data_IF_978153726846
#
_entry.id   IF_978153726846
#
_cell.length_a   1.000
_cell.length_b   1.000
_cell.length_c   1.000
_cell.angle_alpha   90.00
_cell.angle_beta   90.00
_cell.angle_gamma   90.00
#
_symmetry.space_group_name_H-M   'P 1'
#
loop_
_entity.id
_entity.type
_entity.pdbx_description
1 polymer ?
#
# COMPACT_ATOMS: atom_id res chain seq x y z
N UNK A 1 38.45 79.39 16.39
CA UNK A 1 39.50 79.68 15.12
C UNK A 1 38.29 80.95 14.31
N UNK A 2 37.62 82.13 15.85
CA UNK A 2 37.07 83.43 15.07
C UNK A 2 37.22 84.04 16.43
N UNK A 3 37.98 84.25 17.52
CA UNK A 3 38.26 85.86 18.17
C UNK A 3 39.51 86.50 18.36
N UNK A 4 40.01 86.90 17.50
CA UNK A 4 40.86 87.97 18.01
C UNK A 4 41.21 88.91 16.49
N UNK A 5 40.09 89.66 16.72
CA UNK A 5 40.45 91.28 15.90
C UNK A 5 40.07 92.23 16.19
N UNK A 6 39.97 92.86 17.00
CA UNK A 6 38.69 93.98 17.59
C UNK A 6 39.12 94.62 18.74
N UNK A 7 40.55 95.22 18.79
CA UNK A 7 41.42 95.97 19.74
C UNK A 7 41.93 97.13 19.30
N UNK A 8 42.29 97.38 17.96
CA UNK A 8 43.25 98.35 17.47
C UNK A 8 42.28 99.47 16.55
N UNK A 9 42.09 100.47 17.49
CA UNK A 9 41.69 101.86 16.94
C UNK A 9 41.06 102.79 18.32
N UNK A 10 41.83 103.55 18.63
CA UNK A 10 41.32 104.59 19.17
C UNK A 10 42.39 105.64 20.07
N UNK A 11 42.76 106.45 20.24
CA UNK A 11 42.79 107.74 19.31
C UNK A 11 43.63 108.44 20.02
N UNK A 12 44.61 109.10 18.96
CA UNK A 12 45.59 109.60 19.43
C UNK A 12 45.05 111.15 19.43
N UNK A 13 44.93 112.21 20.74
CA UNK A 13 44.66 113.65 20.64
C UNK A 13 45.55 114.05 21.66
N UNK A 14 46.71 114.69 20.91
CA UNK A 14 47.96 115.76 21.64
C UNK A 14 46.74 116.78 22.68
N UNK A 15 47.49 116.58 23.33
CA UNK A 15 47.42 118.02 24.45
C UNK A 15 48.76 118.97 24.67
N UNK A 16 49.10 119.09 23.84
CA UNK A 16 50.08 120.26 23.83
C UNK A 16 50.03 121.81 24.98
N UNK A 17 50.72 121.52 26.20
CA UNK A 17 49.59 122.85 26.96
C UNK A 17 50.94 122.60 28.42
N UNK A 18 52.10 123.90 27.91
CA UNK A 18 52.38 124.76 28.82
C UNK A 18 53.53 123.97 30.31
N UNK A 19 54.35 124.57 29.90
CA UNK A 19 56.03 125.18 30.77
C UNK A 19 54.85 125.47 32.10
N UNK A 20 55.32 125.01 33.43
CA UNK A 20 55.56 126.25 34.42
C UNK A 20 56.71 125.51 35.15
N UNK A 21 57.45 125.86 35.84
CA UNK A 21 59.00 125.54 36.66
C UNK A 21 58.28 125.46 37.78
N UNK A 22 59.08 124.72 38.73
CA UNK A 22 59.22 124.81 40.21
C UNK A 22 60.27 123.51 40.50
N UNK A 23 61.63 123.93 40.44
CA UNK A 23 62.68 123.29 41.60
C UNK A 23 62.40 122.98 42.55
N UNK A 24 62.69 122.03 43.44
CA UNK A 24 63.04 121.87 44.72
C UNK A 24 62.17 121.56 45.96
N UNK A 25 62.13 120.41 45.82
CA UNK A 25 61.88 119.13 46.79
C UNK A 25 61.54 117.64 47.06
N UNK A 26 61.08 117.08 45.63
CA UNK A 26 60.55 115.93 45.30
C UNK A 26 61.50 115.11 45.09
N UNK A 27 62.71 114.91 45.83
CA UNK A 27 63.69 113.90 45.81
C UNK A 27 63.09 112.64 46.20
N UNK A 28 62.57 112.28 47.48
CA UNK A 28 61.91 111.63 48.28
C UNK A 28 60.84 110.47 47.93
N UNK A 29 60.23 110.80 46.76
CA UNK A 29 58.75 110.15 46.69
C UNK A 29 59.44 109.04 45.40
N UNK A 30 60.40 109.03 44.47
CA UNK A 30 60.75 108.13 43.50
C UNK A 30 61.71 107.12 44.22
N UNK A 31 61.70 106.69 45.22
CA UNK A 31 62.12 105.88 46.09
C UNK A 31 61.14 104.89 46.55
N UNK A 32 59.87 104.88 46.60
CA UNK A 32 58.49 104.30 47.05
C UNK A 32 57.67 103.87 45.74
N UNK A 33 58.01 104.34 44.32
CA UNK A 33 57.42 103.93 43.13
C UNK A 33 58.16 102.23 42.86
N UNK A 34 59.01 102.08 42.94
CA UNK A 34 59.77 100.71 42.61
C UNK A 34 59.62 99.36 43.15
N UNK A 35 59.18 99.21 44.37
CA UNK A 35 58.33 98.19 45.14
C UNK A 35 57.03 97.88 44.13
N UNK A 36 55.81 98.92 43.94
CA UNK A 36 55.10 98.86 43.13
C UNK A 36 55.23 98.93 42.28
N UNK A 37 56.46 98.82 41.30
CA UNK A 37 56.13 98.33 39.69
C UNK A 37 56.63 97.08 39.78
N UNK A 38 57.69 96.40 40.47
CA UNK A 38 57.84 94.91 40.93
C UNK A 38 56.61 94.23 41.31
N UNK A 39 56.19 94.65 42.08
CA UNK A 39 54.79 93.77 42.27
C UNK A 39 53.45 93.89 41.35
N UNK A 40 53.67 94.95 40.45
CA UNK A 40 52.73 95.04 39.14
C UNK A 40 53.53 93.89 38.37
N UNK A 41 54.65 93.78 37.89
CA UNK A 41 55.54 92.73 37.13
C UNK A 41 55.36 91.27 37.72
N UNK A 42 55.45 91.26 39.08
CA UNK A 42 55.38 89.71 39.82
C UNK A 42 53.75 89.49 39.61
N UNK A 43 52.67 90.36 39.81
CA UNK A 43 51.38 89.61 39.55
C UNK A 43 51.10 89.63 37.83
N UNK A 44 51.87 90.03 36.90
CA UNK A 44 52.02 90.27 35.55
C UNK A 44 52.39 88.44 35.19
N UNK A 45 53.63 88.17 35.78
CA UNK A 45 53.77 86.68 35.84
C UNK A 45 53.02 85.49 36.47
N UNK A 46 52.51 85.69 36.99
CA UNK A 46 51.86 85.19 38.05
C UNK A 46 50.43 84.33 37.07
N UNK A 47 49.82 85.89 36.07
CA UNK A 47 48.76 85.83 35.59
C UNK A 47 49.18 84.67 33.85
N UNK A 48 50.22 85.38 33.36
CA UNK A 48 51.07 84.63 32.57
C UNK A 48 51.03 82.59 32.53
N UNK A 49 51.62 82.75 34.32
CA UNK A 49 51.87 81.20 34.88
C UNK A 49 50.50 81.11 34.57
N UNK A 50 49.60 81.19 34.91
CA UNK A 50 48.14 81.02 34.93
C UNK A 50 47.47 80.83 33.82
N UNK A 51 47.63 81.43 32.87
CA UNK A 51 46.94 81.29 31.83
C UNK A 51 47.98 79.68 31.08
N UNK A 52 48.85 80.07 31.03
CA UNK A 52 49.86 78.46 30.31
C UNK A 52 49.53 77.61 31.19
N UNK A 53 48.90 77.50 32.86
CA UNK A 53 48.77 76.43 33.26
C UNK A 53 47.08 75.42 32.79
N UNK A 54 46.59 76.79 32.74
CA UNK A 54 45.04 76.69 31.73
C UNK A 54 45.27 75.83 30.42
N UNK A 55 45.51 76.38 29.40
CA UNK A 55 45.93 76.03 28.35
C UNK A 55 46.35 74.80 28.07
N UNK A 56 47.57 74.21 29.20
CA UNK A 56 48.06 72.67 29.49
C UNK A 56 46.92 71.87 29.37
N UNK A 57 46.10 72.40 30.90
CA UNK A 57 44.77 71.85 31.21
C UNK A 57 43.95 71.10 29.88
N UNK A 58 43.53 72.69 28.93
CA UNK A 58 42.59 72.27 28.39
C UNK A 58 43.18 71.60 26.99
N UNK A 59 44.55 71.77 26.92
CA UNK A 59 44.88 70.82 25.45
C UNK A 59 44.74 68.96 25.87
N UNK A 60 45.07 69.02 27.73
CA UNK A 60 44.77 67.81 28.06
C UNK A 60 43.21 66.71 28.21
N UNK A 61 42.48 67.66 28.45
CA UNK A 61 40.83 67.80 27.92
C UNK A 61 40.50 67.60 26.73
N UNK A 62 40.99 67.85 25.83
CA UNK A 62 40.89 67.86 24.07
C UNK A 62 41.45 66.52 23.83
N UNK A 63 42.89 66.20 24.30
CA UNK A 63 42.95 64.93 24.45
C UNK A 63 42.35 63.49 24.45
N UNK A 64 41.90 63.30 25.70
CA UNK A 64 40.92 62.56 26.31
C UNK A 64 39.77 61.61 25.36
N UNK A 65 39.14 62.77 25.14
CA UNK A 65 37.78 62.73 24.49
C UNK A 65 38.18 61.47 22.77
N UNK A 66 38.76 61.40 22.13
CA UNK A 66 38.97 60.63 20.67
C UNK A 66 39.86 59.02 21.67
N UNK A 67 40.18 58.29 22.55
CA UNK A 67 40.43 57.17 22.92
C UNK A 67 39.37 56.66 23.07
N UNK A 68 38.10 57.36 24.32
CA UNK A 68 36.62 56.84 24.67
C UNK A 68 35.75 56.59 23.34
N UNK A 69 35.92 57.79 22.61
CA UNK A 69 35.44 57.51 21.05
C UNK A 69 35.80 56.22 20.49
N UNK A 70 36.89 56.13 20.08
CA UNK A 70 37.30 54.91 19.92
C UNK A 70 37.47 53.77 20.59
N UNK A 71 37.31 53.76 21.35
CA UNK A 71 36.54 52.46 22.38
C UNK A 71 35.31 51.63 22.02
N UNK A 72 34.51 53.09 22.34
CA UNK A 72 33.19 52.73 21.78
C UNK A 72 32.73 52.32 20.82
N UNK A 73 33.40 52.89 19.33
CA UNK A 73 33.82 51.88 18.31
C UNK A 73 33.79 50.85 18.05
N UNK A 74 35.03 50.34 18.66
CA UNK A 74 35.29 49.06 18.56
C UNK A 74 34.26 47.65 19.09
N UNK A 75 33.89 48.77 20.44
CA UNK A 75 32.88 47.84 21.17
C UNK A 75 31.58 47.83 20.60
N UNK A 76 30.82 47.99 19.77
CA UNK A 76 29.88 48.47 18.74
C UNK A 76 29.99 47.50 17.56
N UNK A 77 31.20 47.43 16.99
CA UNK A 77 31.77 46.87 15.98
C UNK A 77 31.79 45.12 16.23
N UNK A 78 32.37 44.86 17.79
CA UNK A 78 32.55 43.75 17.93
C UNK A 78 31.27 43.61 18.45
N UNK A 79 29.93 43.99 19.29
CA UNK A 79 28.57 44.05 18.91
C UNK A 79 27.83 43.44 17.84
N UNK A 80 28.40 44.18 16.56
CA UNK A 80 27.73 43.81 15.61
C UNK A 80 28.15 42.68 14.98
N UNK A 81 29.38 41.92 15.00
CA UNK A 81 29.81 41.09 14.19
C UNK A 81 29.09 40.00 15.49
N UNK A 82 29.16 40.04 16.45
CA UNK A 82 28.33 38.84 17.21
C UNK A 82 26.81 39.13 17.04
N UNK A 83 26.11 40.12 16.67
CA UNK A 83 24.77 39.47 15.86
C UNK A 83 24.83 39.36 14.98
N UNK A 84 25.66 39.04 13.72
CA UNK A 84 25.74 38.86 12.71
C UNK A 84 26.01 37.24 12.91
N UNK A 85 27.12 36.74 14.14
CA UNK A 85 27.32 35.02 13.79
C UNK A 85 26.07 34.60 14.71
N UNK A 86 25.45 35.47 15.56
CA UNK A 86 24.17 34.23 15.60
C UNK A 86 23.00 34.38 14.57
N UNK A 87 22.91 35.73 13.73
CA UNK A 87 22.20 35.20 12.77
C UNK A 87 22.36 33.93 11.86
N UNK A 88 23.90 33.93 11.49
CA UNK A 88 24.31 33.01 10.77
C UNK A 88 23.88 31.59 11.51
N UNK A 89 24.34 31.49 12.52
CA UNK A 89 24.14 30.14 13.02
C UNK A 89 21.99 29.94 13.67
N UNK A 90 21.57 30.95 13.52
CA UNK A 90 19.82 30.54 13.49
C UNK A 90 19.56 30.27 11.90
N UNK A 91 20.31 30.84 11.06
CA UNK A 91 20.02 30.42 9.73
C UNK A 91 20.46 28.86 9.50
N UNK A 92 21.72 28.51 9.73
CA UNK A 92 22.07 27.16 10.14
C UNK A 92 21.34 26.24 10.58
N UNK A 93 21.00 26.74 11.78
CA UNK A 93 19.52 25.53 12.41
C UNK A 93 18.59 25.60 11.42
N UNK A 94 17.96 26.81 11.07
CA UNK A 94 16.94 26.39 10.31
C UNK A 94 16.89 25.46 8.79
N UNK A 95 18.43 25.88 8.31
CA UNK A 95 18.76 24.97 7.23
C UNK A 95 18.44 23.27 7.86
N UNK A 96 19.18 23.23 8.68
CA UNK A 96 19.16 21.77 9.03
C UNK A 96 18.11 21.22 9.91
N UNK A 97 17.05 21.94 10.45
CA UNK A 97 15.62 21.60 10.24
C UNK A 97 15.03 21.39 9.30
N UNK A 98 15.02 22.23 8.22
CA UNK A 98 14.51 21.71 6.80
C UNK A 98 15.14 20.96 5.81
N UNK A 99 16.03 20.54 6.08
CA UNK A 99 16.67 19.03 5.44
C UNK A 99 16.18 17.72 6.49
N UNK A 100 16.08 17.99 7.58
CA UNK A 100 15.63 17.16 8.66
C UNK A 100 14.21 16.29 7.89
N UNK A 101 13.35 17.90 8.21
CA UNK A 101 11.90 17.92 7.97
C UNK A 101 11.67 16.41 6.42
N UNK A 102 12.56 17.27 5.33
CA UNK A 102 12.52 16.97 4.02
C UNK A 102 12.69 14.88 3.64
N UNK A 103 14.24 14.83 4.98
CA UNK A 103 14.28 13.72 5.15
C UNK A 103 13.24 12.89 5.61
N UNK A 104 12.78 13.10 6.47
CA UNK A 104 11.40 12.31 7.53
C UNK A 104 10.68 12.46 6.43
N UNK A 105 10.07 13.15 5.51
CA UNK A 105 9.04 13.34 4.51
C UNK A 105 9.21 11.70 3.64
N UNK A 106 10.81 11.89 3.05
CA UNK A 106 11.41 10.90 2.54
C UNK A 106 10.74 9.52 2.95
N UNK A 107 11.33 9.39 3.98
CA UNK A 107 10.89 8.05 4.52
C UNK A 107 9.85 7.59 5.11
N UNK A 108 9.12 8.52 5.17
CA UNK A 108 7.43 8.43 5.06
C UNK A 108 7.05 8.04 3.49
N UNK A 109 7.07 8.44 2.65
CA UNK A 109 6.85 7.54 1.66
C UNK A 109 7.46 7.10 0.56
N UNK A 110 8.57 6.46 1.14
CA UNK A 110 8.95 5.23 1.04
C UNK A 110 8.59 4.38 2.00
N UNK A 111 7.99 4.21 2.73
CA UNK A 111 7.11 3.53 3.77
C UNK A 111 6.04 3.38 3.74
N UNK A 112 5.29 4.05 2.92
CA UNK A 112 3.57 4.47 2.58
C UNK A 112 4.32 3.54 1.12
N UNK A 113 4.70 3.88 0.50
CA UNK A 113 4.68 3.12 -1.46
C UNK A 113 5.20 1.60 -0.65
N UNK A 114 6.28 0.64 0.13
CA UNK A 114 6.50 -0.24 0.16
C UNK A 114 5.05 -0.41 0.89
N UNK A 115 4.27 -0.27 2.00
CA UNK A 115 3.02 -0.50 2.62
C UNK A 115 1.88 -0.62 1.04
N UNK A 116 1.60 -0.29 0.37
CA UNK A 116 1.14 -0.34 -0.79
C UNK A 116 1.50 -1.44 -2.20
N UNK A 117 2.73 -1.53 -2.05
CA UNK A 117 3.45 -2.94 -2.57
C UNK A 117 3.22 -3.78 -2.38
N UNK A 118 3.02 -4.38 -0.68
CA UNK A 118 2.83 -5.23 0.02
C UNK A 118 1.61 -5.44 -0.35
N UNK A 119 0.61 -4.24 -0.65
CA UNK A 119 -1.47 -5.08 -0.46
C UNK A 119 -1.57 -5.13 -1.89
N UNK A 120 -0.79 -4.76 -2.65
CA UNK A 120 -0.80 -5.25 -4.44
C UNK A 120 0.00 -6.82 -4.34
N UNK A 121 0.58 -6.71 -3.81
CA UNK A 121 1.35 -8.78 -3.38
C UNK A 121 0.32 -9.33 -3.21
N UNK A 122 -0.29 -9.06 -1.91
CA UNK A 122 -1.09 -9.85 -0.95
C UNK A 122 -2.35 -9.90 -1.92
N UNK A 123 -3.36 -8.76 -2.78
CA UNK A 123 -4.37 -9.21 -3.18
C UNK A 123 -4.07 -9.76 -4.72
N UNK A 124 -2.41 -10.00 -5.20
CA UNK A 124 -2.68 -10.63 -6.33
C UNK A 124 -2.20 -11.82 -5.89
N UNK A 125 -1.67 -12.30 -4.97
CA UNK A 125 -1.49 -13.89 -4.74
C UNK A 125 -2.84 -14.35 -3.98
N UNK A 126 -3.94 -13.15 -3.26
CA UNK A 126 -5.40 -14.02 -2.80
C UNK A 126 -6.20 -14.23 -4.48
N UNK A 127 -5.99 -13.32 -5.48
CA UNK A 127 -6.60 -13.33 -6.61
C UNK A 127 -6.54 -14.76 -7.32
N UNK A 128 -4.77 -15.32 -7.34
CA UNK A 128 -4.50 -16.19 -8.10
C UNK A 128 -4.66 -17.55 -6.99
N UNK A 129 -4.93 -17.36 -6.21
CA UNK A 129 -5.60 -18.63 -4.91
C UNK A 129 -6.92 -18.64 -5.44
N UNK A 130 -7.66 -17.71 -5.35
CA UNK A 130 -9.32 -17.69 -5.63
C UNK A 130 -9.77 -18.38 -7.31
N UNK A 131 -8.80 -18.18 -8.49
CA UNK A 131 -8.45 -18.55 -9.57
C UNK A 131 -8.28 -20.38 -9.81
N UNK A 132 -7.45 -20.39 -8.52
CA UNK A 132 -7.13 -21.80 -8.38
C UNK A 132 -7.92 -23.03 -8.13
N UNK A 133 -8.84 -22.55 -6.59
CA UNK A 133 -9.93 -22.92 -6.02
C UNK A 133 -10.92 -22.86 -7.50
N UNK A 134 -11.42 -22.27 -7.76
CA UNK A 134 -12.80 -22.23 -9.10
C UNK A 134 -12.07 -22.69 -10.22
N UNK A 135 -10.91 -23.11 -10.69
CA UNK A 135 -10.44 -24.13 -11.58
C UNK A 135 -10.45 -25.46 -11.24
N UNK A 136 -10.05 -25.88 -9.66
CA UNK A 136 -9.83 -27.08 -9.15
C UNK A 136 -11.72 -27.52 -8.85
N UNK A 137 -12.62 -26.75 -8.57
CA UNK A 137 -13.75 -27.07 -8.31
C UNK A 137 -14.70 -27.18 -9.71
N UNK A 138 -14.27 -26.54 -11.10
CA UNK A 138 -14.98 -27.15 -11.90
C UNK A 138 -14.24 -27.89 -12.72
N UNK A 139 -13.05 -28.69 -12.42
CA UNK A 139 -12.50 -29.97 -12.50
C UNK A 139 -13.67 -31.30 -11.99
N UNK A 140 -13.60 -30.91 -10.62
CA UNK A 140 -14.53 -32.02 -9.57
C UNK A 140 -16.17 -31.65 -10.34
N UNK A 141 -16.66 -31.04 -10.55
CA UNK A 141 -17.77 -30.80 -11.31
C UNK A 141 -17.72 -31.70 -12.32
N UNK A 142 -17.22 -31.75 -13.60
CA UNK A 142 -16.45 -32.19 -14.64
C UNK A 142 -16.53 -33.92 -14.06
N UNK A 143 -15.74 -34.01 -13.26
CA UNK A 143 -15.43 -35.62 -12.69
C UNK A 143 -16.90 -36.25 -11.95
N UNK A 144 -17.83 -35.21 -11.27
CA UNK A 144 -18.67 -36.01 -11.11
C UNK A 144 -20.00 -36.21 -12.36
N UNK A 145 -20.01 -35.25 -12.95
CA UNK A 145 -20.86 -35.60 -14.24
C UNK A 145 -20.24 -36.63 -15.58
N UNK A 146 -19.15 -37.16 -15.40
CA UNK A 146 -18.73 -37.81 -15.99
C UNK A 146 -19.37 -39.20 -15.02
N UNK A 147 -18.98 -39.49 -13.84
CA UNK A 147 -19.04 -40.19 -12.68
C UNK A 147 -20.99 -40.60 -12.82
N UNK A 148 -21.65 -39.13 -12.91
CA UNK A 148 -23.13 -39.65 -13.08
C UNK A 148 -23.38 -40.14 -14.31
N UNK A 149 -22.74 -39.98 -15.65
CA UNK A 149 -23.07 -40.54 -16.91
C UNK A 149 -22.95 -41.59 -16.71
N UNK A 150 -21.62 -42.49 -16.72
CA UNK A 150 -21.03 -43.65 -16.58
C UNK A 150 -22.28 -44.86 -15.54
N UNK A 151 -22.76 -43.92 -14.33
CA UNK A 151 -23.58 -45.07 -13.81
C UNK A 151 -25.19 -44.87 -14.59
N UNK A 152 -25.09 -43.81 -15.10
CA UNK A 152 -26.37 -43.77 -15.95
C UNK A 152 -26.48 -44.77 -17.10
N UNK A 153 -25.62 -45.03 -17.70
CA UNK A 153 -24.75 -45.97 -19.19
C UNK A 153 -25.17 -47.35 -18.50
N UNK A 154 -24.73 -47.61 -17.35
CA UNK A 154 -24.74 -48.75 -16.58
C UNK A 154 -25.82 -49.30 -16.21
N UNK A 155 -26.60 -48.55 -15.92
CA UNK A 155 -28.47 -48.88 -15.75
C UNK A 155 -29.27 -49.00 -16.69
N UNK A 156 -28.62 -48.66 -17.72
CA UNK A 156 -29.46 -48.70 -19.23
C UNK A 156 -28.77 -50.14 -19.63
N UNK A 157 -27.69 -50.21 -19.32
CA UNK A 157 -27.12 -51.70 -20.12
C UNK A 157 -28.26 -52.64 -18.85
N UNK A 158 -28.06 -52.56 -17.91
CA UNK A 158 -29.14 -53.66 -17.06
C UNK A 158 -30.25 -53.93 -17.36
N UNK A 159 -31.05 -52.63 -17.24
CA UNK A 159 -32.39 -52.66 -18.54
C UNK A 159 -32.46 -53.23 -19.74
N UNK A 160 -31.82 -53.07 -20.56
CA UNK A 160 -31.58 -53.44 -21.74
C UNK A 160 -31.02 -54.67 -21.54
N UNK A 161 -30.01 -55.70 -20.62
CA UNK A 161 -29.89 -57.22 -20.84
C UNK A 161 -31.15 -57.95 -19.80
N UNK A 162 -31.96 -57.13 -18.84
CA UNK A 162 -33.08 -57.97 -18.20
C UNK A 162 -34.10 -57.91 -19.33
N UNK A 163 -34.37 -56.94 -20.54
CA UNK A 163 -35.20 -56.91 -21.60
C UNK A 163 -34.60 -58.22 -22.56
N UNK A 164 -33.76 -58.37 -22.94
CA UNK A 164 -33.38 -59.58 -23.63
C UNK A 164 -33.58 -60.78 -23.09
N UNK A 165 -33.27 -60.89 -21.41
CA UNK A 165 -33.43 -62.28 -21.08
C UNK A 165 -35.20 -62.47 -21.12
N UNK A 166 -36.00 -61.49 -20.77
CA UNK A 166 -37.26 -61.71 -20.79
C UNK A 166 -37.79 -62.02 -22.34
N UNK A 167 -37.17 -61.62 -23.21
CA UNK A 167 -37.44 -61.76 -24.81
C UNK A 167 -37.27 -63.51 -24.86
N UNK A 168 -36.22 -63.41 -24.77
CA UNK A 168 -35.80 -64.88 -25.10
C UNK A 168 -36.22 -66.26 -24.22
N UNK A 169 -36.86 -65.53 -22.95
CA UNK A 169 -37.98 -66.48 -21.72
C UNK A 169 -39.07 -66.40 -22.99
N UNK A 170 -40.07 -65.26 -23.04
CA UNK A 170 -41.10 -65.55 -23.84
C UNK A 170 -41.29 -66.44 -25.15
N UNK A 171 -39.59 -66.28 -26.02
CA UNK A 171 -39.42 -67.20 -26.90
C UNK A 171 -39.31 -68.64 -26.73
N UNK A 172 -38.72 -68.90 -25.74
CA UNK A 172 -38.96 -70.26 -25.23
C UNK A 172 -40.03 -71.27 -24.92
N UNK A 173 -41.00 -70.30 -24.36
CA UNK A 173 -42.13 -70.82 -23.50
C UNK A 173 -42.98 -70.86 -25.16
N UNK A 174 -42.92 -70.12 -26.08
CA UNK A 174 -43.69 -69.40 -27.55
C UNK A 174 -43.28 -71.39 -28.07
N UNK A 175 -41.87 -71.26 -28.16
CA UNK A 175 -41.19 -72.55 -28.76
C UNK A 175 -41.82 -73.81 -27.90
N UNK A 176 -41.82 -73.91 -26.74
CA UNK A 176 -42.54 -75.14 -26.07
C UNK A 176 -43.96 -75.11 -25.92
N UNK A 177 -44.84 -74.19 -26.80
CA UNK A 177 -46.17 -74.16 -27.07
C UNK A 177 -46.11 -75.19 -28.36
N UNK A 178 -45.61 -74.53 -28.80
CA UNK A 178 -45.39 -75.24 -30.37
C UNK A 178 -45.03 -76.11 -30.75
N UNK A 179 -44.18 -76.79 -29.89
CA UNK A 179 -43.61 -78.19 -29.88
C UNK A 179 -45.12 -79.02 -29.04
N UNK A 180 -45.28 -78.63 -28.06
CA UNK A 180 -46.57 -79.43 -27.50
C UNK A 180 -47.87 -78.99 -28.33
N UNK A 181 -48.22 -78.45 -29.46
CA UNK A 181 -49.40 -77.69 -30.35
C UNK A 181 -48.58 -79.15 -31.79
N UNK A 182 -47.42 -79.29 -31.88
CA UNK A 182 -46.69 -80.24 -32.92
C UNK A 182 -47.19 -81.94 -32.35
N UNK A 183 -46.67 -81.64 -31.02
CA UNK A 183 -46.85 -83.42 -30.50
C UNK A 183 -48.81 -83.86 -30.18
N UNK A 184 -49.84 -82.52 -30.03
CA UNK A 184 -51.02 -82.69 -29.91
C UNK A 184 -51.40 -83.18 -31.57
N UNK A 185 -50.84 -82.25 -32.37
CA UNK A 185 -51.45 -82.95 -33.81
C UNK A 185 -50.81 -84.09 -34.25
N UNK A 186 -49.64 -84.64 -33.76
CA UNK A 186 -49.17 -86.00 -34.00
C UNK A 186 -49.83 -86.84 -33.56
N UNK A 187 -50.40 -86.87 -32.39
CA UNK A 187 -50.67 -87.83 -31.49
C UNK A 187 -52.75 -88.25 -32.49
N UNK A 188 -52.91 -87.23 -32.65
CA UNK A 188 -54.44 -86.62 -33.52
C UNK A 188 -54.45 -86.97 -35.00
N UNK A 189 -53.06 -87.44 -35.41
CA UNK A 189 -52.85 -88.03 -36.62
C UNK A 189 -53.06 -89.28 -36.91
N UNK A 190 -51.82 -89.60 -35.51
CA UNK A 190 -51.61 -91.24 -35.38
C UNK A 190 -53.15 -91.56 -35.32
N UNK A 191 -53.85 -91.27 -34.08
CA UNK A 191 -55.09 -91.61 -34.02
C UNK A 191 -56.01 -91.71 -34.95
N UNK A 192 -55.89 -90.80 -35.90
CA UNK A 192 -56.75 -90.84 -37.19
C UNK A 192 -56.75 -92.21 -38.00
N UNK A 193 -54.92 -92.08 -38.26
CA UNK A 193 -54.47 -93.32 -38.97
C UNK A 193 -55.06 -95.10 -38.28
N UNK A 194 -55.00 -94.89 -37.29
CA UNK A 194 -55.06 -96.06 -36.12
C UNK A 194 -56.36 -96.46 -36.60
N UNK A 195 -57.56 -94.87 -36.29
CA UNK A 195 -58.86 -95.38 -36.78
C UNK A 195 -59.17 -95.59 -38.20
N UNK A 196 -58.43 -95.36 -39.90
CA UNK A 196 -58.39 -95.89 -40.13
C UNK A 196 -58.06 -96.90 -40.76
N UNK A 197 -57.00 -97.47 -39.86
CA UNK A 197 -56.54 -98.92 -40.48
C UNK A 197 -57.33 -99.75 -39.19
N UNK A 198 -58.06 -99.67 -38.10
CA UNK A 198 -59.08 -100.41 -37.58
C UNK A 198 -60.41 -100.53 -38.62
N UNK A 199 -60.83 -99.37 -39.68
CA UNK A 199 -61.25 -99.69 -40.91
C UNK A 199 -61.44 -100.51 -41.85
N UNK A 200 -59.82 -100.96 -42.40
CA UNK A 200 -59.42 -101.64 -43.02
C UNK A 200 -59.28 -103.49 -42.66
N UNK A 201 -59.86 -103.59 -41.44
CA UNK A 201 -59.44 -105.10 -40.82
C UNK A 201 -61.11 -105.24 -40.67
N UNK A 202 -61.85 -104.22 -40.55
CA UNK A 202 -63.33 -104.78 -40.58
C UNK A 202 -64.14 -105.03 -42.01
N UNK A 203 -62.97 -105.15 -42.87
CA UNK A 203 -63.76 -105.12 -44.24
C UNK A 203 -63.62 -106.60 -44.97
N UNK A 204 -62.67 -107.70 -44.58
CA UNK A 204 -62.18 -109.05 -44.95
C UNK A 204 -62.09 -110.08 -44.08
N UNK A 205 -63.21 -110.25 -42.66
CA UNK A 205 -63.22 -111.33 -42.01
C UNK A 205 -64.57 -111.80 -41.43
N UNK A 206 -65.33 -112.22 -42.37
CA UNK A 206 -66.64 -112.46 -42.11
C UNK A 206 -67.00 -113.73 -41.11
N UNK A 207 -66.02 -114.29 -39.96
CA UNK A 207 -66.27 -115.55 -39.83
C UNK A 207 -65.37 -116.13 -37.97
N UNK A 208 -64.67 -114.81 -37.57
CA UNK A 208 -64.06 -115.83 -36.33
C UNK A 208 -64.25 -114.35 -35.09
N UNK A 209 -65.20 -114.43 -33.82
CA UNK A 209 -65.57 -113.73 -33.21
C UNK A 209 -64.50 -113.62 -31.89
N UNK A 210 -63.42 -114.10 -32.58
CA UNK A 210 -62.56 -114.19 -31.09
C UNK A 210 -61.69 -113.24 -31.45
N UNK A 211 -61.28 -112.62 -32.93
CA UNK A 211 -59.81 -111.56 -33.52
C UNK A 211 -60.52 -110.21 -33.57
N UNK A 212 -61.73 -110.39 -33.45
CA UNK A 212 -62.32 -108.85 -32.87
C UNK A 212 -62.45 -108.42 -31.64
N UNK A 213 -62.17 -109.32 -30.76
CA UNK A 213 -61.85 -108.86 -29.40
C UNK A 213 -60.42 -108.56 -29.02
N UNK A 214 -59.56 -109.13 -29.94
CA UNK A 214 -58.34 -108.80 -30.21
C UNK A 214 -58.03 -107.40 -30.48
N UNK A 215 -58.71 -107.07 -31.67
CA UNK A 215 -58.62 -105.81 -32.35
C UNK A 215 -58.93 -104.37 -31.48
N UNK A 216 -60.09 -104.55 -31.09
CA UNK A 216 -60.90 -103.84 -29.95
C UNK A 216 -59.92 -103.49 -28.60
N UNK A 217 -59.01 -104.78 -28.40
CA UNK A 217 -58.21 -104.70 -26.98
C UNK A 217 -57.20 -103.75 -27.65
N UNK A 218 -56.36 -104.12 -28.94
CA UNK A 218 -55.50 -103.42 -29.54
C UNK A 218 -55.38 -101.67 -29.30
N UNK A 219 -56.55 -101.55 -29.94
CA UNK A 219 -57.04 -99.98 -30.02
C UNK A 219 -57.55 -99.55 -28.47
N UNK A 220 -57.78 -100.18 -27.73
CA UNK A 220 -58.34 -99.72 -26.36
C UNK A 220 -56.63 -99.58 -26.08
N UNK A 221 -55.74 -100.63 -26.21
CA UNK A 221 -54.09 -100.14 -25.93
C UNK A 221 -53.68 -99.04 -26.77
N UNK A 222 -53.82 -98.61 -27.42
CA UNK A 222 -53.08 -97.82 -28.23
C UNK A 222 -53.74 -96.63 -27.96
N UNK A 223 -55.32 -96.11 -27.29
CA UNK A 223 -55.91 -94.78 -26.93
C UNK A 223 -55.37 -94.58 -25.81
N UNK A 224 -54.90 -95.64 -24.82
CA UNK A 224 -54.68 -95.56 -23.66
C UNK A 224 -53.37 -95.21 -23.71
N UNK A 225 -52.27 -95.28 -24.16
CA UNK A 225 -51.05 -95.52 -24.52
C UNK A 225 -50.98 -93.70 -25.08
N UNK A 226 -52.11 -93.22 -26.16
CA UNK A 226 -51.96 -91.87 -26.15
C UNK A 226 -52.59 -91.21 -25.11
N UNK A 227 -53.18 -91.62 -24.57
CA UNK A 227 -53.50 -90.69 -23.34
C UNK A 227 -52.52 -90.63 -22.78
N UNK A 228 -51.99 -91.58 -22.21
CA UNK A 228 -50.74 -91.85 -21.47
C UNK A 228 -49.70 -90.84 -21.66
N UNK A 229 -49.28 -90.66 -22.77
CA UNK A 229 -48.13 -89.38 -23.85
C UNK A 229 -49.16 -88.22 -23.64
N UNK A 230 -50.14 -87.92 -23.33
CA UNK A 230 -51.10 -86.88 -23.29
C UNK A 230 -50.81 -86.17 -21.53
N UNK A 231 -50.29 -86.98 -20.97
CA UNK A 231 -50.40 -86.35 -19.29
C UNK A 231 -48.79 -86.47 -19.03
N UNK A 232 -47.45 -86.13 -19.40
CA UNK A 232 -46.92 -85.69 -19.17
C UNK A 232 -46.27 -84.53 -19.31
#
# INVERSE_FOLDING_TARGET
MLRSLLQQKEGGRQQQGSRSSSSSSSSSTAAAAAPQQQLQQQQQQQQQQQQQQRQQQLQQQQQQPPQQKQQQQKQKQQQQQQQQQQQQQQQQQQQQQQQTMQQLRRIRDQVEAAARHKQRSDTSSAAAAAAAAAAAAAEAAVAAAVAAAVAAAAAAAVVAAAAAVAAAAAAAVAAAAAAAAAVVVGVVAAATAAAAAAEFVAADHDDDPAAAAAAAAAAAAAAAAAAAAATF
#
